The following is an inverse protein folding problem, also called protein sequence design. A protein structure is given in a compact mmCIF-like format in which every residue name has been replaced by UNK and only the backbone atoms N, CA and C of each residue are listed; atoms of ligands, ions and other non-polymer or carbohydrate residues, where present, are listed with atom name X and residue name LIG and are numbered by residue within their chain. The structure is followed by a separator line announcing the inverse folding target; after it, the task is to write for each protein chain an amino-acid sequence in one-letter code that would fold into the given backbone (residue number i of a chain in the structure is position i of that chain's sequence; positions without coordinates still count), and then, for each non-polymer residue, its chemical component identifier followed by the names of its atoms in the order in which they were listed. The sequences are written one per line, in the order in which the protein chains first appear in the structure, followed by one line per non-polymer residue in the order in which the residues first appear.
data_IF_457175154889
#
_entry.id   IF_457175154889
#
_cell.length_a   1.000
_cell.length_b   1.000
_cell.length_c   1.000
_cell.angle_alpha   90.00
_cell.angle_beta   90.00
_cell.angle_gamma   90.00
#
_symmetry.space_group_name_H-M   'P 1'
#
loop_
_entity.id
_entity.type
_entity.pdbx_description
1 polymer ?
#
# COMPACT_ATOMS: atom_id res chain seq x y z
N UNK A 1 3.98 -0.83 -52.01
CA UNK A 1 3.49 -1.21 -51.33
C UNK A 1 3.97 -1.04 -50.25
N UNK A 2 3.50 -0.19 -48.68
CA UNK A 2 4.52 0.32 -47.76
C UNK A 2 4.69 -0.32 -46.47
N UNK A 3 5.39 -0.11 -46.20
CA UNK A 3 6.04 -0.84 -44.52
C UNK A 3 5.41 -0.66 -43.17
N UNK A 4 4.33 0.29 -43.84
CA UNK A 4 3.32 0.05 -42.58
C UNK A 4 2.86 -1.08 -42.26
N UNK A 5 2.57 -1.76 -42.74
CA UNK A 5 1.37 -2.67 -42.10
C UNK A 5 2.73 -3.97 -41.45
N UNK A 6 4.09 -4.02 -41.47
CA UNK A 6 4.70 -4.97 -41.04
C UNK A 6 5.42 -4.10 -39.88
N UNK A 7 5.06 -2.88 -39.85
CA UNK A 7 5.32 -2.22 -38.49
C UNK A 7 4.11 -2.32 -37.42
N UNK A 8 2.70 -2.49 -37.94
CA UNK A 8 1.65 -2.53 -37.52
C UNK A 8 2.14 -3.98 -37.05
N UNK A 9 1.96 -5.09 -37.49
CA UNK A 9 2.02 -6.52 -37.13
C UNK A 9 2.94 -6.79 -35.83
N UNK A 10 4.30 -6.20 -36.05
CA UNK A 10 5.15 -6.43 -35.08
C UNK A 10 5.07 -5.37 -33.75
N UNK A 11 4.03 -3.91 -34.02
CA UNK A 11 3.30 -3.94 -32.89
C UNK A 11 2.15 -4.07 -31.87
N UNK A 12 1.31 -5.05 -32.94
CA UNK A 12 0.42 -5.84 -32.34
C UNK A 12 0.92 -7.20 -31.24
N UNK A 13 1.94 -7.64 -32.10
CA UNK A 13 2.47 -9.02 -31.22
C UNK A 13 3.42 -8.39 -29.93
N UNK A 14 4.56 -7.42 -30.02
CA UNK A 14 4.89 -7.00 -29.07
C UNK A 14 3.73 -6.25 -27.94
N UNK A 15 2.47 -5.57 -28.29
CA UNK A 15 1.84 -5.16 -27.24
C UNK A 15 0.79 -6.43 -26.69
N UNK A 16 0.33 -7.96 -27.63
CA UNK A 16 0.32 -8.68 -26.96
C UNK A 16 0.83 -9.22 -26.30
N UNK A 17 2.43 -9.56 -26.17
CA UNK A 17 3.16 -10.89 -25.38
C UNK A 17 4.07 -9.54 -23.83
N UNK A 18 3.34 -8.11 -24.57
CA UNK A 18 3.33 -7.33 -22.96
C UNK A 18 2.69 -7.38 -21.89
N UNK A 19 0.90 -7.37 -22.82
CA UNK A 19 -0.14 -7.51 -22.39
C UNK A 19 -0.39 -9.16 -21.52
N UNK A 20 0.51 -9.71 -21.99
CA UNK A 20 0.35 -11.82 -21.62
C UNK A 20 1.22 -11.92 -20.38
N UNK A 21 2.61 -11.13 -20.44
CA UNK A 21 3.35 -10.60 -19.10
C UNK A 21 2.62 -10.17 -18.00
N UNK A 22 1.68 -9.39 -18.23
CA UNK A 22 0.97 -8.29 -17.13
C UNK A 22 0.00 -9.16 -16.66
N UNK A 23 -0.84 -10.05 -17.42
CA UNK A 23 -1.93 -10.39 -17.40
C UNK A 23 -1.16 -11.78 -16.09
N UNK A 24 0.29 -12.23 -16.85
CA UNK A 24 0.52 -13.32 -15.81
C UNK A 24 1.17 -13.18 -14.71
N UNK A 25 1.94 -12.17 -14.01
CA UNK A 25 2.41 -11.47 -13.44
C UNK A 25 0.92 -10.73 -12.49
N UNK A 26 -0.18 -10.42 -12.70
CA UNK A 26 -1.13 -9.51 -12.22
C UNK A 26 -2.11 -11.21 -11.63
N UNK A 27 -1.82 -12.57 -12.63
CA UNK A 27 -2.63 -13.72 -11.79
C UNK A 27 -1.71 -14.44 -11.03
N UNK A 28 -0.34 -14.10 -10.69
CA UNK A 28 0.68 -14.65 -9.45
C UNK A 28 0.87 -13.61 -8.48
N UNK A 29 0.73 -12.24 -8.39
CA UNK A 29 0.55 -11.36 -7.40
C UNK A 29 -1.04 -12.27 -6.50
N UNK A 30 -1.13 -12.43 -5.21
CA UNK A 30 -2.11 -12.10 -4.64
C UNK A 30 -2.88 -10.67 -5.01
N UNK A 31 -3.63 -10.45 -5.40
CA UNK A 31 -4.66 -9.61 -5.31
C UNK A 31 -4.43 -8.54 -4.62
N UNK A 32 -3.79 -7.20 -4.89
CA UNK A 32 -3.48 -6.51 -3.22
C UNK A 32 -5.84 -6.52 -3.10
N UNK A 33 -5.54 -7.12 -1.55
CA UNK A 33 -7.65 -7.20 -1.50
C UNK A 33 -7.58 -5.83 -1.68
N UNK A 34 -8.65 -6.05 -2.40
CA UNK A 34 -9.28 -4.54 -3.04
C UNK A 34 -10.11 -3.64 -2.42
N UNK A 35 -9.75 -3.84 -0.84
CA UNK A 35 -10.04 -2.88 0.25
C UNK A 35 -8.22 -2.18 0.70
N UNK A 36 -7.78 -2.53 0.48
CA UNK A 36 -6.06 -2.18 0.54
C UNK A 36 -6.14 -0.89 -0.64
N UNK A 37 -6.81 -1.26 -2.00
CA UNK A 37 -6.49 -0.43 -3.00
C UNK A 37 -7.44 0.60 -2.55
N UNK A 38 -8.94 0.23 -2.31
CA UNK A 38 -10.17 1.29 -1.94
C UNK A 38 -9.51 2.04 -0.93
N UNK A 39 -8.75 1.77 0.09
CA UNK A 39 -8.14 2.60 1.38
C UNK A 39 -6.83 3.11 1.29
N UNK A 40 -5.94 3.05 0.21
CA UNK A 40 -4.90 3.10 0.13
C UNK A 40 -4.47 4.17 0.73
N UNK A 41 -5.12 5.26 0.67
CA UNK A 41 -4.61 6.60 1.43
C UNK A 41 -5.11 6.95 2.72
N UNK A 42 -6.06 6.67 3.28
CA UNK A 42 -6.25 6.45 4.32
C UNK A 42 -5.48 5.91 5.28
N UNK A 43 -4.98 4.25 4.85
CA UNK A 43 -4.01 3.35 5.45
C UNK A 43 -2.54 4.23 5.50
N UNK A 44 -2.36 4.62 4.36
CA UNK A 44 -1.42 5.15 4.63
C UNK A 44 -1.06 6.99 5.27
N UNK A 45 -2.08 7.39 5.32
CA UNK A 45 -1.88 8.55 6.14
C UNK A 45 -2.08 8.21 7.57
N UNK A 46 -3.04 6.99 8.44
CA UNK A 46 -3.20 7.24 9.60
C UNK A 46 -1.67 5.93 10.16
N UNK A 47 -1.60 5.75 9.38
CA UNK A 47 0.39 5.09 9.43
C UNK A 47 1.01 6.32 9.85
N UNK A 48 0.94 6.71 8.98
CA UNK A 48 2.28 8.15 8.90
C UNK A 48 1.85 8.84 10.00
N UNK A 49 0.84 9.16 10.48
CA UNK A 49 0.40 9.65 11.41
C UNK A 49 0.78 9.40 12.68
N UNK A 50 0.77 7.94 13.41
CA UNK A 50 0.91 7.03 14.18
C UNK A 50 2.53 7.26 14.63
N UNK A 51 3.14 7.06 13.38
CA UNK A 51 4.38 7.17 13.62
C UNK A 51 5.45 8.88 14.03
N UNK A 52 4.87 9.78 13.19
CA UNK A 52 5.11 11.25 13.32
C UNK A 52 4.64 11.63 14.44
N UNK A 53 3.66 11.28 15.31
CA UNK A 53 2.56 11.78 16.17
C UNK A 53 3.74 11.23 17.34
N UNK A 54 4.49 10.04 17.08
CA UNK A 54 4.83 9.20 18.58
C UNK A 54 4.08 8.46 19.22
N UNK A 55 3.32 8.20 18.46
CA UNK A 55 2.19 7.49 19.51
C UNK A 55 1.99 6.00 19.63
N UNK A 56 2.20 5.46 21.31
CA UNK A 56 2.60 3.82 21.10
C UNK A 56 1.31 3.32 21.51
N UNK A 57 0.35 3.82 21.92
CA UNK A 57 -1.48 3.71 21.67
C UNK A 57 -1.86 3.50 21.09
N UNK A 58 -1.05 2.47 19.39
CA UNK A 58 -1.72 2.97 18.29
C UNK A 58 -2.74 2.41 17.50
N UNK A 59 -3.46 1.31 18.96
CA UNK A 59 -4.67 0.39 18.17
C UNK A 59 -5.41 1.32 18.09
N UNK A 60 -5.55 2.42 19.49
CA UNK A 60 -6.88 3.21 19.72
C UNK A 60 -7.03 4.53 19.03
N UNK A 61 -5.63 4.58 18.40
CA UNK A 61 -5.66 5.81 17.37
C UNK A 61 -6.23 5.09 16.17
N UNK A 62 -5.73 4.10 15.60
CA UNK A 62 -6.36 3.53 14.23
C UNK A 62 -8.06 3.35 14.68
N UNK A 63 -8.76 2.83 15.48
CA UNK A 63 -9.86 2.56 16.35
C UNK A 63 -10.67 4.06 16.13
N UNK A 64 -10.29 4.78 16.43
CA UNK A 64 -10.94 6.21 16.23
C UNK A 64 -10.77 6.50 14.86
N UNK A 65 -9.66 6.35 14.17
CA UNK A 65 -9.61 6.82 12.45
C UNK A 65 -10.47 6.29 12.07
N UNK A 66 -11.13 4.71 12.05
CA UNK A 66 -11.59 4.00 11.76
C UNK A 66 -13.15 4.24 11.69
N UNK A 67 -13.43 5.23 12.68
CA UNK A 67 -14.82 5.92 12.58
C UNK A 67 -14.78 6.70 11.31
N UNK A 68 -14.28 6.96 10.41
CA UNK A 68 -14.19 8.16 9.58
C UNK A 68 -14.51 6.43 7.96
N UNK A 69 -14.56 5.18 8.48
CA UNK A 69 -14.92 4.50 7.49
C UNK A 69 -16.29 3.71 7.35
N UNK A 70 -16.44 3.50 6.64
CA UNK A 70 -18.00 2.89 6.50
C UNK A 70 -17.91 1.25 6.97
N UNK A 71 -18.80 1.27 8.06
CA UNK A 71 -18.87 0.96 8.88
C UNK A 71 -18.65 -0.99 8.63
N UNK A 72 -19.33 -1.73 7.22
CA UNK A 72 -19.06 -3.10 7.06
C UNK A 72 -17.31 -2.60 6.24
N UNK A 73 -16.45 -2.50 6.47
CA UNK A 73 -14.98 -2.33 5.92
C UNK A 73 -14.36 -1.64 7.17
N UNK A 74 -14.65 -1.48 8.27
CA UNK A 74 -14.14 -0.36 9.54
C UNK A 74 -13.64 -1.97 10.18
N UNK A 75 -13.73 -2.78 10.29
CA UNK A 75 -12.63 -4.56 11.04
C UNK A 75 -11.96 -4.72 10.14
N UNK A 76 -12.17 -4.66 8.65
CA UNK A 76 -11.00 -5.03 8.03
C UNK A 76 -9.81 -3.48 8.06
N UNK A 77 -10.21 -2.50 7.82
CA UNK A 77 -9.55 -1.56 8.05
C UNK A 77 -8.62 -1.45 8.85
N UNK A 78 -9.25 -1.60 10.26
CA UNK A 78 -8.19 -1.31 11.16
C UNK A 78 -7.44 -2.87 11.21
N UNK A 79 -8.01 -3.74 10.87
CA UNK A 79 -6.63 -5.04 10.76
C UNK A 79 -5.76 -5.26 9.69
N UNK A 80 -5.72 -3.92 8.55
CA UNK A 80 -5.06 -3.68 7.75
C UNK A 80 -3.92 -2.86 7.90
N UNK A 81 -4.69 -1.46 8.43
CA UNK A 81 -3.79 -0.79 9.06
C UNK A 81 -2.84 -1.25 10.45
N UNK A 82 -3.15 -1.80 11.40
CA UNK A 82 -2.45 -2.26 12.36
C UNK A 82 -1.25 -3.81 11.73
N UNK A 83 -1.63 -4.36 10.67
CA UNK A 83 -0.69 -5.22 10.06
C UNK A 83 0.10 -4.64 9.38
N UNK A 84 -0.17 -2.81 8.74
CA UNK A 84 0.52 -1.94 8.40
C UNK A 84 1.94 -1.53 9.31
N UNK A 85 1.50 -1.32 10.28
CA UNK A 85 1.91 -0.81 11.77
C UNK A 85 2.95 -1.31 11.73
N UNK A 86 2.30 -2.91 12.36
CA UNK A 86 3.35 -3.70 12.59
C UNK A 86 4.72 -4.29 11.68
N UNK A 87 4.31 -4.30 10.63
CA UNK A 87 5.50 -4.45 9.29
C UNK A 87 6.48 -3.13 8.93
N UNK A 88 5.91 -2.21 9.87
CA UNK A 88 6.62 -0.78 9.73
C UNK A 88 8.98 -1.31 9.40
N UNK A 89 9.02 -1.05 8.56
CA UNK A 89 10.70 -1.47 8.87
C UNK A 89 11.52 -0.33 7.82
N UNK A 90 12.95 -0.05 7.92
CA UNK A 90 13.49 1.00 7.02
C UNK A 90 13.35 0.63 5.55
N UNK A 91 12.63 -0.58 4.72
CA UNK A 91 12.39 -0.65 3.73
C UNK A 91 11.06 -0.01 3.05
N UNK A 92 10.11 0.43 3.65
CA UNK A 92 8.65 0.44 3.68
C UNK A 92 8.23 1.81 3.72
N UNK A 93 9.12 2.66 4.05
CA UNK A 93 8.86 3.82 5.39
C UNK A 93 8.04 4.67 4.09
N UNK A 94 9.42 4.98 2.77
CA UNK A 94 8.54 5.64 1.75
C UNK A 94 7.15 5.86 1.67
N UNK A 95 6.22 4.39 1.39
CA UNK A 95 4.93 4.64 1.15
C UNK A 95 4.40 5.42 2.25
N UNK A 96 4.74 5.28 3.19
CA UNK A 96 4.46 6.15 4.42
C UNK A 96 4.60 7.53 4.70
N UNK A 97 5.60 8.18 3.71
CA UNK A 97 6.28 9.26 3.87
C UNK A 97 6.71 9.38 4.92
N UNK A 98 7.59 8.57 5.76
CA UNK A 98 8.24 8.38 6.99
C UNK A 98 9.99 8.56 6.37
N UNK A 99 10.67 9.64 7.21
CA UNK A 99 11.97 9.55 6.82
C UNK A 99 12.04 8.05 8.43
N UNK A 100 13.75 7.79 8.40
CA UNK A 100 14.53 7.15 8.98
C UNK A 100 14.53 7.53 10.48
N UNK A 101 14.59 8.82 10.62
CA UNK A 101 14.55 9.86 11.53
C UNK A 101 13.55 9.04 12.34
N UNK A 102 12.39 10.14 11.98
CA UNK A 102 10.69 9.42 12.52
C UNK A 102 10.93 8.21 12.99
N UNK A 103 10.32 7.44 11.97
CA UNK A 103 10.92 5.64 12.49
C UNK A 103 11.55 5.45 13.59
N UNK A 104 12.94 5.68 13.56
CA UNK A 104 13.63 5.60 14.77
C UNK A 104 13.10 6.29 16.24
N UNK A 105 12.79 7.30 16.38
CA UNK A 105 12.36 8.08 17.31
C UNK A 105 10.95 7.33 17.90
N UNK A 106 10.25 7.08 17.00
CA UNK A 106 8.94 6.12 17.15
C UNK A 106 9.25 5.00 18.07
N UNK A 107 10.38 4.25 17.04
CA UNK A 107 10.59 2.42 17.58
C UNK A 107 11.26 3.28 19.21
N UNK A 108 11.80 3.96 18.93
CA UNK A 108 12.88 4.18 20.77
C UNK A 108 11.67 4.40 21.92
N UNK A 109 10.53 4.80 21.35
CA UNK A 109 9.24 4.98 22.60
C UNK A 109 8.87 3.57 22.75
N UNK A 110 8.51 2.96 22.00
CA UNK A 110 7.88 1.15 22.10
C UNK A 110 8.80 0.43 22.29
N UNK A 111 9.85 0.53 22.69
CA UNK A 111 11.04 -0.50 23.55
C UNK A 111 11.00 0.27 25.08
N UNK A 112 10.45 1.59 25.53
CA UNK A 112 10.21 1.50 27.01
C UNK A 112 9.12 1.29 27.49
#
# INVERSE_FOLDING_TARGET
MRRIELLRDLFVWAYERSAQRYIQVKKTLAEPEPLRLKYRTQLHQVVGDVVRAGQTQYTTIVEAYAQTIPNDDRSIFIEMALDDIRRLHEGVLVRYRLTPAEFRAWKDKLVI
#
